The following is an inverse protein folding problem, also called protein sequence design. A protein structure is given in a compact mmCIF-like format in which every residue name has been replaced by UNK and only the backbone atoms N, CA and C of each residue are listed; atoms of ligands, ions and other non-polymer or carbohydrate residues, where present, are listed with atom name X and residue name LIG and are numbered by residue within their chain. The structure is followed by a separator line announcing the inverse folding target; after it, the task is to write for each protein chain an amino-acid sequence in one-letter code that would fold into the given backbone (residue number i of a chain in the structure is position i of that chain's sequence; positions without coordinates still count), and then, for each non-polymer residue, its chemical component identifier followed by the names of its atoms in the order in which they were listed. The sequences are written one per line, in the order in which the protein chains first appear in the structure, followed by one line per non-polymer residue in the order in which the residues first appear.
data_IF_723099598612
#
_entry.id   IF_723099598612
#
_cell.length_a   1.000
_cell.length_b   1.000
_cell.length_c   1.000
_cell.angle_alpha   90.00
_cell.angle_beta   90.00
_cell.angle_gamma   90.00
#
_symmetry.space_group_name_H-M   'P 1'
#
loop_
_entity.id
_entity.type
_entity.pdbx_description
1 polymer ?
#
# COMPACT_ATOMS: atom_id res chain seq x y z
N UNK A 1 25.77 -19.62 25.60
CA UNK A 1 25.60 -18.27 24.91
C UNK A 1 25.32 -19.07 23.20
N UNK A 2 25.57 -20.14 23.31
CA UNK A 2 24.83 -20.63 21.68
C UNK A 2 23.56 -20.93 22.07
N UNK A 3 22.36 -20.98 22.83
CA UNK A 3 21.14 -21.29 23.21
C UNK A 3 21.01 -20.26 22.49
N UNK A 4 21.20 -19.26 23.22
CA UNK A 4 19.67 -17.68 22.94
C UNK A 4 20.35 -17.80 21.46
N UNK A 5 21.10 -17.44 21.10
CA UNK A 5 21.26 -17.03 19.46
C UNK A 5 20.24 -18.25 18.59
N UNK A 6 20.07 -19.32 18.45
CA UNK A 6 19.21 -20.83 18.53
C UNK A 6 18.00 -20.34 18.38
N UNK A 7 17.47 -19.90 19.72
CA UNK A 7 16.39 -19.40 19.94
C UNK A 7 15.58 -18.12 19.05
N UNK A 8 16.29 -17.18 19.12
CA UNK A 8 16.27 -15.83 18.35
C UNK A 8 16.20 -16.55 16.92
N UNK A 9 17.01 -16.77 16.62
CA UNK A 9 17.21 -17.46 14.74
C UNK A 9 16.09 -18.51 14.67
N UNK A 10 15.46 -18.97 15.48
CA UNK A 10 14.05 -20.47 15.14
C UNK A 10 12.97 -19.48 15.29
N UNK A 11 12.80 -18.21 16.15
CA UNK A 11 11.45 -17.34 16.00
C UNK A 11 11.35 -16.45 15.24
N UNK A 12 12.63 -16.16 14.74
CA UNK A 12 12.67 -15.03 13.79
C UNK A 12 12.27 -15.63 12.46
N UNK A 13 12.30 -17.15 12.02
CA UNK A 13 12.37 -17.73 10.85
C UNK A 13 10.78 -18.21 11.09
N UNK A 14 10.16 -18.87 12.63
CA UNK A 14 8.95 -19.10 12.39
C UNK A 14 7.69 -17.91 12.02
N UNK A 15 8.46 -16.27 12.71
CA UNK A 15 7.78 -15.32 11.96
C UNK A 15 7.83 -15.39 10.34
N UNK A 16 8.94 -15.19 10.09
CA UNK A 16 8.97 -15.41 8.47
C UNK A 16 8.28 -16.27 7.65
N UNK A 17 8.31 -17.25 7.81
CA UNK A 17 7.62 -18.45 7.01
C UNK A 17 5.75 -18.26 7.69
N UNK A 18 5.76 -17.89 8.68
CA UNK A 18 4.13 -17.34 9.03
C UNK A 18 3.46 -16.14 8.48
N UNK A 19 4.46 -15.47 8.04
CA UNK A 19 4.34 -14.02 7.31
C UNK A 19 3.99 -14.37 5.80
N UNK A 20 5.00 -15.37 5.51
CA UNK A 20 5.00 -15.31 4.07
C UNK A 20 3.51 -16.53 3.72
N UNK A 21 3.25 -17.04 4.37
CA UNK A 21 1.89 -17.58 4.83
C UNK A 21 0.78 -16.80 4.31
N UNK A 22 0.62 -16.00 5.51
CA UNK A 22 -0.35 -14.93 5.79
C UNK A 22 -0.41 -14.51 4.71
N UNK A 23 0.53 -14.19 4.28
CA UNK A 23 0.68 -13.02 2.66
C UNK A 23 0.38 -14.18 1.52
N UNK A 24 0.42 -15.51 1.64
CA UNK A 24 -0.17 -15.66 0.22
C UNK A 24 -2.01 -15.99 0.50
N UNK A 25 -2.32 -16.28 1.58
CA UNK A 25 -3.63 -16.25 1.97
C UNK A 25 -4.32 -15.12 1.78
N UNK A 26 -3.40 -14.27 2.19
CA UNK A 26 -4.43 -12.59 2.01
C UNK A 26 -4.73 -12.20 0.44
N UNK A 27 -3.23 -12.55 -0.54
CA UNK A 27 -3.30 -12.00 -1.75
C UNK A 27 -4.46 -12.94 -2.43
N UNK A 28 -4.21 -14.37 -2.17
CA UNK A 28 -5.69 -15.56 -2.64
C UNK A 28 -7.06 -14.60 -2.45
N UNK A 29 -7.26 -14.46 -1.22
CA UNK A 29 -8.30 -14.29 -0.45
C UNK A 29 -8.98 -12.32 -1.13
N UNK A 30 -7.93 -11.55 -1.40
CA UNK A 30 -8.54 -10.75 -2.26
C UNK A 30 -8.74 -10.74 -3.48
N UNK A 31 -8.01 -11.58 -4.53
CA UNK A 31 -8.07 -12.58 -5.68
C UNK A 31 -9.22 -13.26 -5.76
N UNK A 32 -9.87 -13.74 -4.60
CA UNK A 32 -11.38 -14.59 -4.61
C UNK A 32 -12.46 -13.61 -4.55
N UNK A 33 -12.42 -12.45 -3.69
CA UNK A 33 -13.34 -11.66 -2.66
C UNK A 33 -13.17 -10.58 -2.62
N UNK A 34 -12.07 -10.00 -3.69
CA UNK A 34 -11.93 -8.68 -3.28
C UNK A 34 -12.93 -7.86 -4.53
N UNK A 35 -13.89 -6.66 -3.76
CA UNK A 35 -14.86 -6.10 -3.84
C UNK A 35 -14.18 -4.58 -4.44
N UNK A 36 -13.07 -4.39 -4.52
CA UNK A 36 -12.11 -3.18 -5.08
C UNK A 36 -12.34 -2.65 -3.86
N UNK A 37 -12.76 -2.78 -2.26
CA UNK A 37 -12.65 -1.91 -1.04
C UNK A 37 -11.28 -2.35 -0.20
N UNK A 38 -9.98 -1.78 -1.22
CA UNK A 38 -8.86 -1.94 -1.05
C UNK A 38 -8.76 -2.21 0.81
N UNK A 39 -9.08 -1.06 1.39
CA UNK A 39 -8.98 -1.17 2.90
C UNK A 39 -10.24 -2.36 3.82
N UNK A 40 -10.86 -2.40 3.49
CA UNK A 40 -12.10 -2.97 4.06
C UNK A 40 -11.70 -5.15 3.50
N UNK A 41 -11.38 -4.88 2.12
CA UNK A 41 -10.78 -6.49 1.74
C UNK A 41 -9.58 -6.56 2.50
N UNK A 42 -8.82 -5.95 2.45
CA UNK A 42 -7.80 -5.87 2.56
C UNK A 42 -7.61 -6.66 4.59
N UNK A 43 -8.14 -5.68 5.52
CA UNK A 43 -8.87 -5.96 6.77
C UNK A 43 -9.13 -7.70 6.82
N UNK A 44 -10.23 -7.77 6.25
CA UNK A 44 -11.30 -9.13 6.24
C UNK A 44 -9.99 -10.67 5.39
N UNK A 45 -9.69 -10.37 4.78
CA UNK A 45 -8.00 -10.91 4.19
C UNK A 45 -7.04 -11.42 5.43
N UNK A 46 -6.98 -10.57 6.18
CA UNK A 46 -5.80 -10.39 7.22
C UNK A 46 -6.35 -11.12 8.42
N UNK A 47 -7.77 -11.01 8.99
CA UNK A 47 -8.69 -11.55 9.59
C UNK A 47 -8.74 -12.87 9.32
N UNK A 48 -9.03 -13.26 8.02
CA UNK A 48 -9.58 -14.56 7.75
C UNK A 48 -7.82 -15.20 7.40
N UNK A 49 -6.60 -14.29 7.49
CA UNK A 49 -5.33 -15.63 6.86
C UNK A 49 -4.90 -15.54 8.48
N UNK A 50 -5.36 -15.05 9.81
CA UNK A 50 -4.75 -15.02 10.81
C UNK A 50 -5.69 -16.26 11.47
N UNK A 51 -6.97 -15.82 11.49
CA UNK A 51 -7.52 -17.70 11.82
C UNK A 51 -7.66 -18.98 11.58
N UNK A 52 -7.21 -19.06 10.21
CA UNK A 52 -7.24 -19.80 9.34
C UNK A 52 -5.56 -19.95 9.70
N UNK A 53 -4.58 -19.91 9.82
CA UNK A 53 -3.44 -20.22 10.70
C UNK A 53 -3.32 -20.59 12.23
N UNK A 54 -4.09 -19.63 13.07
CA UNK A 54 -4.11 -19.99 14.18
C UNK A 54 -5.14 -21.61 14.41
N UNK A 55 -6.42 -21.35 13.93
CA UNK A 55 -6.72 -22.92 13.76
C UNK A 55 -5.77 -23.95 13.37
N UNK A 56 -5.22 -23.89 12.24
CA UNK A 56 -4.17 -24.87 11.76
C UNK A 56 -3.13 -24.89 12.56
N UNK A 57 -2.48 -24.48 13.59
CA UNK A 57 -2.05 -24.55 14.65
C UNK A 57 -2.41 -25.12 15.98
N UNK A 58 -3.73 -24.96 16.08
CA UNK A 58 -4.32 -25.58 17.00
C UNK A 58 -4.34 -26.78 16.94
N UNK A 59 -5.03 -27.19 15.62
CA UNK A 59 -5.44 -28.56 15.46
C UNK A 59 -4.08 -29.28 15.38
N UNK A 60 -3.21 -28.69 14.41
CA UNK A 60 -2.24 -29.78 14.62
C UNK A 60 -1.33 -29.92 15.82
N UNK A 61 -1.83 -29.20 17.14
CA UNK A 61 -1.17 -29.13 18.50
C UNK A 61 -2.08 -30.22 19.34
N UNK A 62 -3.40 -30.05 19.07
CA UNK A 62 -4.61 -30.39 19.86
C UNK A 62 -4.16 -31.64 20.32
N UNK A 63 -3.30 -32.74 19.77
CA UNK A 63 -3.05 -34.29 20.02
C UNK A 63 -1.69 -34.32 20.98
N UNK A 64 -1.06 -33.21 21.54
CA UNK A 64 0.16 -33.27 22.25
C UNK A 64 1.48 -33.38 22.00
N UNK A 65 1.30 -33.42 20.37
CA UNK A 65 2.15 -33.73 18.90
C UNK A 65 2.64 -32.16 18.73
N UNK A 66 3.78 -31.52 19.17
CA UNK A 66 4.70 -30.24 19.13
C UNK A 66 4.66 -30.82 17.47
N UNK A 67 4.40 -29.75 16.20
CA UNK A 67 5.14 -30.02 14.71
C UNK A 67 6.24 -29.55 15.03
N UNK A 68 7.08 -29.95 14.25
CA UNK A 68 8.40 -30.19 13.92
C UNK A 68 9.46 -30.55 14.68
N UNK A 69 9.09 -31.96 15.29
CA UNK A 69 9.77 -32.94 16.68
C UNK A 69 9.74 -32.53 17.82
N UNK A 70 9.19 -31.30 18.77
CA UNK A 70 9.57 -30.44 19.61
C UNK A 70 10.33 -29.44 19.23
N UNK A 71 10.53 -28.86 18.43
CA UNK A 71 11.33 -27.82 18.09
C UNK A 71 10.85 -26.58 18.87
N UNK A 72 8.98 -26.33 18.05
CA UNK A 72 8.33 -25.49 18.41
C UNK A 72 7.57 -25.83 19.61
N UNK A 73 7.49 -25.11 20.89
CA UNK A 73 5.97 -24.88 21.24
C UNK A 73 5.01 -24.20 20.68
N UNK A 74 3.54 -24.58 21.49
CA UNK A 74 2.08 -24.08 20.97
C UNK A 74 2.59 -22.53 21.18
N UNK A 75 2.51 -22.42 22.11
CA UNK A 75 3.20 -20.34 22.39
C UNK A 75 3.54 -19.73 21.53
N UNK A 76 5.04 -19.95 21.32
CA UNK A 76 6.19 -19.77 19.99
C UNK A 76 5.22 -19.77 18.85
N UNK A 77 4.43 -20.94 18.43
CA UNK A 77 3.57 -20.80 17.18
C UNK A 77 2.61 -19.61 17.07
N UNK A 78 2.12 -19.76 18.32
CA UNK A 78 0.55 -18.69 18.60
C UNK A 78 1.18 -17.21 18.43
N UNK A 79 2.03 -17.06 18.70
CA UNK A 79 2.66 -15.82 18.60
C UNK A 79 3.71 -15.37 17.43
N UNK A 80 4.06 -16.70 16.74
CA UNK A 80 4.57 -16.11 15.57
C UNK A 80 3.58 -15.62 14.33
N UNK A 81 2.08 -16.69 14.27
CA UNK A 81 1.03 -16.00 13.70
C UNK A 81 0.68 -14.81 14.00
N UNK A 82 0.49 -14.27 15.28
CA UNK A 82 0.02 -12.98 15.56
C UNK A 82 1.25 -11.89 15.06
N UNK A 83 1.97 -12.29 15.26
CA UNK A 83 3.11 -11.19 15.02
C UNK A 83 3.33 -10.98 13.23
N UNK A 84 3.13 -12.24 12.68
CA UNK A 84 3.22 -12.75 11.24
C UNK A 84 1.61 -11.17 10.81
N UNK A 85 0.75 -11.52 11.38
CA UNK A 85 -0.57 -10.86 11.06
C UNK A 85 -0.46 -9.26 11.28
N UNK A 86 0.24 -8.83 12.25
CA UNK A 86 0.87 -7.22 12.59
C UNK A 86 1.61 -6.91 11.67
N UNK A 87 2.52 -7.60 11.08
CA UNK A 87 3.60 -7.39 9.34
C UNK A 87 2.45 -7.22 8.48
N UNK A 88 1.55 -8.37 8.24
CA UNK A 88 0.62 -8.15 7.07
C UNK A 88 -0.31 -6.75 7.41
N UNK A 89 -0.89 -6.70 8.66
CA UNK A 89 -1.07 -5.66 8.92
C UNK A 89 -0.53 -3.95 8.24
N UNK A 90 0.79 -3.95 8.68
CA UNK A 90 1.63 -3.06 9.12
C UNK A 90 1.82 -2.71 7.53
N UNK A 91 2.02 -4.23 6.47
CA UNK A 91 2.45 -3.63 5.21
C UNK A 91 1.08 -3.21 4.30
N UNK A 92 -0.17 -3.72 4.49
CA UNK A 92 -1.14 -3.21 4.26
C UNK A 92 -1.81 -2.52 4.46
N UNK A 93 -1.39 -1.57 5.34
CA UNK A 93 -1.73 -0.03 6.17
C UNK A 93 -0.77 1.02 4.93
N UNK A 94 0.48 0.96 5.81
CA UNK A 94 1.42 1.78 4.79
C UNK A 94 1.50 1.50 3.50
N UNK A 95 1.21 0.56 2.84
CA UNK A 95 1.24 0.81 1.39
C UNK A 95 0.08 0.61 0.28
N UNK A 96 -1.01 -0.10 0.37
CA UNK A 96 -2.15 0.18 -0.26
C UNK A 96 -2.54 1.36 0.24
N UNK A 97 -3.36 1.30 1.64
CA UNK A 97 -4.26 1.91 2.00
C UNK A 97 -3.83 3.75 2.34
N UNK A 98 -2.56 4.06 2.80
CA UNK A 98 -2.24 5.45 2.82
C UNK A 98 -2.84 6.32 1.70
N UNK A 99 -2.51 5.91 0.63
CA UNK A 99 -2.75 6.62 -0.68
C UNK A 99 -4.22 6.67 -1.27
N UNK A 100 -4.90 5.85 -0.74
CA UNK A 100 -6.54 5.39 -0.89
C UNK A 100 -7.33 6.32 -0.30
N UNK A 101 -6.88 6.20 1.20
CA UNK A 101 -7.43 7.29 2.47
C UNK A 101 -7.78 8.65 2.54
N UNK A 102 -6.98 9.05 1.98
CA UNK A 102 -6.63 11.04 1.74
C UNK A 102 -7.57 11.40 0.64
N UNK A 103 -7.83 10.34 -0.35
CA UNK A 103 -8.94 10.80 -1.01
C UNK A 103 -10.14 10.53 -0.88
N UNK A 104 -10.64 9.42 0.18
CA UNK A 104 -11.87 9.21 0.63
C UNK A 104 -11.86 10.04 1.93
N UNK A 105 -11.14 10.97 2.29
CA UNK A 105 -11.58 11.70 3.65
C UNK A 105 -11.80 13.05 2.93
N UNK A 106 -11.11 13.44 1.65
CA UNK A 106 -11.21 14.57 1.29
C UNK A 106 -12.85 14.26 0.63
N UNK A 107 -13.13 13.44 0.30
CA UNK A 107 -14.49 13.19 -1.05
C UNK A 107 -15.62 13.55 0.61
N UNK A 108 -15.21 12.82 1.23
CA UNK A 108 -16.51 12.83 2.42
C UNK A 108 -16.63 14.28 3.00
N UNK A 109 -15.38 15.03 3.10
CA UNK A 109 -15.55 16.44 3.48
C UNK A 109 -16.20 17.39 3.11
N UNK A 110 -15.84 16.96 1.41
CA UNK A 110 -16.72 17.95 0.04
C UNK A 110 -17.95 17.79 0.71
N UNK A 111 -18.86 16.25 0.56
CA UNK A 111 -20.20 16.19 0.73
C UNK A 111 -20.71 16.69 1.98
N UNK A 112 -19.91 16.33 3.30
CA UNK A 112 -20.13 17.06 4.77
C UNK A 112 -20.85 18.50 4.12
N UNK A 113 -19.62 19.75 3.63
CA UNK A 113 -19.59 20.94 3.71
C UNK A 113 -20.75 21.25 2.68
N UNK A 114 -21.33 20.63 1.85
CA UNK A 114 -21.79 21.31 0.16
C UNK A 114 -23.39 20.39 0.52
N UNK A 115 -23.64 19.45 1.60
CA UNK A 115 -24.90 18.69 1.66
C UNK A 115 -25.28 17.94 0.28
N UNK A 116 -24.21 17.11 -0.61
CA UNK A 116 -24.01 16.50 -1.58
C UNK A 116 -23.87 17.24 -2.26
N UNK A 117 -23.45 16.43 -3.54
CA UNK A 117 -22.50 16.95 -4.80
C UNK A 117 -22.82 15.66 -6.03
N UNK A 118 -22.76 16.54 -7.07
CA UNK A 118 -22.95 15.72 -7.96
C UNK A 118 -21.69 14.70 -8.11
N UNK A 119 -21.72 14.25 -9.53
CA UNK A 119 -20.02 13.66 -10.17
C UNK A 119 -19.28 14.71 -10.61
N UNK A 120 -19.57 15.39 -11.23
CA UNK A 120 -19.00 16.67 -11.99
C UNK A 120 -18.91 17.83 -10.40
N UNK A 121 -19.44 18.28 -10.13
CA UNK A 121 -19.30 19.07 -8.76
C UNK A 121 -18.33 18.40 -8.06
N UNK A 122 -18.25 17.12 -7.90
CA UNK A 122 -16.93 16.46 -7.03
C UNK A 122 -15.62 16.10 -7.57
N UNK A 123 -15.77 15.81 -8.84
CA UNK A 123 -14.43 16.42 -9.92
C UNK A 123 -14.10 17.46 -9.96
N UNK A 124 -14.71 19.02 -10.14
CA UNK A 124 -14.25 20.02 -9.96
C UNK A 124 -13.86 20.05 -8.61
N UNK A 125 -14.46 20.17 -7.76
CA UNK A 125 -13.83 20.02 -6.12
C UNK A 125 -12.47 19.97 -5.86
N UNK A 126 -12.74 18.35 -6.81
CA UNK A 126 -11.57 17.41 -6.26
C UNK A 126 -10.02 18.30 -6.96
N UNK A 127 -9.84 18.59 -8.41
CA UNK A 127 -8.95 19.09 -9.09
C UNK A 127 -9.01 20.54 -8.14
N UNK A 128 -9.46 21.63 -7.90
CA UNK A 128 -9.40 23.32 -7.64
C UNK A 128 -9.05 22.40 -6.06
N UNK A 129 -9.74 21.74 -5.29
CA UNK A 129 -9.25 22.26 -3.91
C UNK A 129 -8.11 21.42 -3.74
N UNK A 130 -8.07 19.96 -3.85
CA UNK A 130 -7.00 18.80 -3.66
C UNK A 130 -5.60 18.91 -4.28
N UNK A 131 -5.95 18.93 -6.05
CA UNK A 131 -4.73 18.91 -6.89
C UNK A 131 -4.12 20.48 -7.15
N UNK A 132 -4.54 21.30 -6.84
CA UNK A 132 -4.37 22.81 -7.11
C UNK A 132 -4.16 23.13 -5.63
N UNK A 133 -5.55 23.30 -4.73
CA UNK A 133 -5.35 24.27 -3.78
C UNK A 133 -4.79 24.41 -2.17
N UNK A 134 -4.07 22.90 -2.31
CA UNK A 134 -3.09 22.58 -1.59
C UNK A 134 -2.11 21.99 -1.70
N UNK A 135 -1.48 22.22 -2.99
CA UNK A 135 -0.08 22.19 -3.50
C UNK A 135 0.44 20.66 -3.12
N UNK A 136 -0.47 19.56 -3.62
CA UNK A 136 -0.69 18.29 -3.69
C UNK A 136 0.24 17.71 -5.09
N UNK A 137 0.74 18.06 -5.90
CA UNK A 137 1.30 17.49 -7.12
C UNK A 137 2.99 18.46 -6.62
N UNK A 138 3.30 19.32 -5.93
CA UNK A 138 4.06 20.38 -6.31
C UNK A 138 4.68 19.36 -4.94
N UNK A 139 4.15 19.02 -3.82
CA UNK A 139 5.12 18.52 -2.61
C UNK A 139 5.10 17.12 -2.83
N UNK A 140 4.51 16.20 -3.60
CA UNK A 140 5.01 14.83 -4.58
C UNK A 140 6.00 15.29 -5.33
N UNK A 141 5.81 16.17 -6.28
CA UNK A 141 7.39 16.42 -7.19
C UNK A 141 8.59 16.42 -6.52
N UNK A 142 8.47 17.65 -5.16
CA UNK A 142 9.76 17.54 -4.16
C UNK A 142 10.20 16.21 -3.38
N UNK A 143 8.74 15.42 -3.32
CA UNK A 143 9.44 14.02 -2.21
C UNK A 143 9.79 13.08 -3.20
N UNK A 144 9.92 13.20 -4.61
CA UNK A 144 10.29 12.46 -5.50
C UNK A 144 11.47 12.76 -5.84
N UNK A 145 11.80 14.33 -5.96
CA UNK A 145 13.49 14.61 -6.64
C UNK A 145 13.85 14.76 -5.14
N UNK A 146 13.74 14.79 -3.88
CA UNK A 146 14.42 14.74 -2.32
C UNK A 146 14.47 12.96 -2.41
N UNK A 147 14.15 12.08 -2.79
CA UNK A 147 14.31 10.71 -2.52
C UNK A 147 15.20 10.20 -4.23
N UNK A 148 15.58 10.95 -4.64
CA UNK A 148 16.09 10.77 -5.90
C UNK A 148 15.48 9.93 -7.02
N UNK A 149 14.00 9.62 -7.24
CA UNK A 149 13.54 8.94 -7.96
C UNK A 149 13.04 9.80 -9.22
N UNK A 150 13.38 10.91 -9.37
CA UNK A 150 12.90 11.88 -10.37
C UNK A 150 14.35 12.94 -10.34
N UNK A 151 14.34 13.48 -11.88
CA UNK A 151 15.33 14.45 -11.77
C UNK A 151 14.59 15.39 -12.57
N UNK A 152 15.36 16.73 -12.46
CA UNK A 152 15.16 18.09 -13.34
C UNK A 152 15.83 18.01 -14.37
N UNK A 153 15.74 17.49 -15.90
CA UNK A 153 16.70 18.51 -17.25
C UNK A 153 15.71 18.79 -18.13
N UNK A 154 16.53 19.52 -18.82
CA UNK A 154 15.48 20.37 -19.85
C UNK A 154 13.95 20.64 -19.72
N UNK A 155 13.94 20.93 -18.78
CA UNK A 155 12.31 21.76 -18.48
C UNK A 155 11.33 20.74 -18.24
N UNK A 156 12.25 19.13 -17.95
CA UNK A 156 11.01 18.63 -17.85
C UNK A 156 11.73 17.34 -16.37
N UNK A 157 10.43 17.05 -15.92
CA UNK A 157 10.82 16.06 -14.94
C UNK A 157 11.20 14.82 -15.46
N UNK A 158 12.42 14.02 -15.63
CA UNK A 158 12.48 12.80 -15.89
C UNK A 158 12.71 11.60 -14.81
N UNK A 159 12.54 10.56 -14.71
CA UNK A 159 12.79 9.09 -13.90
C UNK A 159 14.20 8.69 -13.89
N UNK A 160 14.84 8.44 -13.01
CA UNK A 160 15.97 8.04 -12.83
C UNK A 160 16.12 6.33 -13.28
N UNK A 161 17.34 5.26 -12.76
CA UNK A 161 17.34 4.31 -12.83
C UNK A 161 17.06 3.86 -11.43
N UNK A 162 16.90 4.69 -9.86
CA UNK A 162 16.71 4.22 -8.75
C UNK A 162 14.49 4.02 -9.12
N UNK A 163 13.73 5.35 -9.40
CA UNK A 163 13.16 5.36 -9.77
C UNK A 163 12.39 4.53 -10.78
N UNK A 164 12.84 4.04 -11.89
CA UNK A 164 12.69 3.04 -12.38
C UNK A 164 12.29 1.24 -12.07
N UNK A 165 13.32 1.08 -11.07
CA UNK A 165 13.13 0.43 -10.52
C UNK A 165 12.50 -0.38 -9.27
N UNK A 166 11.99 0.98 -8.95
CA UNK A 166 11.15 1.33 -7.61
C UNK A 166 9.82 1.16 -8.47
N UNK A 167 9.24 1.84 -9.86
CA UNK A 167 8.52 1.97 -10.23
C UNK A 167 8.49 0.39 -11.18
N UNK A 168 9.19 -0.50 -11.24
CA UNK A 168 8.95 -2.14 -11.70
C UNK A 168 8.09 -2.53 -11.14
N UNK A 169 9.00 -2.57 -9.60
CA UNK A 169 8.23 -3.63 -7.76
C UNK A 169 6.84 -2.99 -7.78
N UNK A 170 7.22 -1.82 -7.62
CA UNK A 170 5.29 -1.13 -7.79
C UNK A 170 4.14 -1.77 -8.78
N UNK A 171 4.59 -1.78 -10.08
CA UNK A 171 3.98 -2.25 -10.96
C UNK A 171 3.61 -4.20 -11.21
N UNK A 172 4.83 -4.96 -10.41
CA UNK A 172 4.76 -6.30 -10.43
C UNK A 172 3.76 -6.76 -9.11
N UNK A 173 3.64 -5.45 -8.44
CA UNK A 173 3.23 -5.75 -6.81
C UNK A 173 1.65 -5.77 -7.25
N UNK A 174 1.17 -4.62 -7.93
CA UNK A 174 -0.40 -4.33 -8.76
C UNK A 174 -0.60 -4.81 -9.15
N UNK A 175 -0.02 -6.04 -10.28
CA UNK A 175 -0.91 -6.97 -10.90
C UNK A 175 -0.48 -7.79 -10.10
N UNK A 176 0.42 -8.48 -9.24
CA UNK A 176 -0.10 -9.35 -8.46
C UNK A 176 -1.21 -9.03 -7.30
N UNK A 177 -1.64 -7.91 -6.89
CA UNK A 177 -3.15 -7.57 -6.18
C UNK A 177 -4.33 -7.39 -7.06
N UNK A 178 -4.22 -7.95 -8.18
CA UNK A 178 -5.34 -7.59 -9.19
C UNK A 178 -5.51 -5.93 -9.25
N UNK A 179 -5.04 -5.37 -8.94
CA UNK A 179 -5.86 -3.85 -8.49
C UNK A 179 -5.34 -2.88 -9.97
N UNK A 180 -6.07 -1.89 -10.31
CA UNK A 180 -6.02 -0.97 -11.41
C UNK A 180 -4.83 -0.56 -11.10
N UNK A 181 -3.96 -0.91 -12.48
CA UNK A 181 -2.60 -0.44 -12.79
C UNK A 181 -2.51 1.08 -13.35
N UNK A 182 -4.00 2.10 -13.78
CA UNK A 182 -4.34 3.26 -14.22
C UNK A 182 -3.20 3.95 -13.89
N UNK A 183 -3.00 4.24 -12.55
CA UNK A 183 -1.71 5.26 -12.30
C UNK A 183 -0.70 5.11 -12.20
N UNK A 184 -0.09 3.61 -12.99
CA UNK A 184 1.35 3.11 -13.00
C UNK A 184 1.38 2.88 -14.41
N UNK A 185 0.41 2.86 -15.16
CA UNK A 185 0.46 2.24 -16.42
C UNK A 185 -0.57 3.85 -17.00
N UNK A 186 0.01 5.30 -16.75
CA UNK A 186 -0.81 5.91 -17.27
C UNK A 186 -0.65 6.23 -18.95
N UNK A 187 -1.23 6.52 -20.00
CA UNK A 187 -1.24 6.08 -21.21
C UNK A 187 -1.29 8.31 -21.44
N UNK A 188 -0.21 8.56 -22.05
CA UNK A 188 -0.01 9.88 -22.48
C UNK A 188 -1.58 10.51 -22.86
N UNK A 189 -2.19 11.13 -21.73
CA UNK A 189 -3.99 12.32 -22.10
C UNK A 189 -2.99 14.06 -21.53
N UNK A 190 -3.61 14.68 -22.35
CA UNK A 190 -3.58 15.86 -22.74
C UNK A 190 -4.44 16.11 -21.14
N UNK A 191 -3.23 16.54 -20.13
CA UNK A 191 -4.14 17.42 -19.71
C UNK A 191 -4.33 18.62 -19.09
N UNK A 192 -5.40 19.08 -18.78
CA UNK A 192 -5.81 20.49 -18.85
C UNK A 192 -5.37 21.96 -18.08
N UNK A 193 -4.44 21.63 -17.38
CA UNK A 193 -3.87 22.52 -16.70
C UNK A 193 -2.51 22.92 -16.71
N UNK A 194 -1.82 24.19 -16.86
CA UNK A 194 -0.39 23.97 -17.04
C UNK A 194 0.02 24.49 -15.52
N UNK A 195 1.17 23.87 -15.05
CA UNK A 195 2.33 23.86 -14.34
C UNK A 195 3.74 24.50 -14.45
N UNK A 196 4.27 25.65 -14.13
CA UNK A 196 5.47 25.95 -14.54
C UNK A 196 6.55 25.28 -13.54
N UNK A 197 7.60 25.29 -14.12
CA UNK A 197 8.84 24.42 -13.33
C UNK A 197 10.16 25.37 -13.76
N UNK A 198 10.25 26.33 -12.65
CA UNK A 198 11.55 27.18 -12.20
C UNK A 198 12.97 27.31 -11.66
N UNK A 199 14.05 26.99 -12.48
CA UNK A 199 14.52 26.48 -11.34
C UNK A 199 14.69 25.11 -10.64
N UNK A 200 13.85 24.14 -10.87
CA UNK A 200 13.75 22.40 -10.23
C UNK A 200 12.42 22.77 -9.10
N UNK A 201 11.56 24.44 -8.64
CA UNK A 201 10.79 23.81 -8.20
C UNK A 201 9.54 24.32 -8.99
N UNK A 202 8.01 23.53 -8.61
CA UNK A 202 6.74 23.61 -9.08
C UNK A 202 6.30 24.57 -8.65
N UNK A 203 5.63 25.38 -9.53
CA UNK A 203 4.45 26.42 -9.38
C UNK A 203 3.34 26.46 -10.21
N UNK A 204 2.35 26.14 -9.68
CA UNK A 204 0.91 26.34 -10.35
C UNK A 204 0.92 27.94 -11.25
N UNK A 205 0.70 27.72 -12.66
CA UNK A 205 0.41 28.72 -13.44
C UNK A 205 -0.83 29.39 -13.54
N UNK A 206 -1.87 28.33 -13.14
CA UNK A 206 -3.32 28.92 -13.14
C UNK A 206 -4.17 27.64 -14.86
N UNK A 207 -5.19 27.71 -15.45
CA UNK A 207 -5.93 27.32 -16.14
C UNK A 207 -5.40 28.12 -17.42
N UNK A 208 -5.32 26.55 -18.86
CA UNK A 208 -5.23 27.39 -19.63
C UNK A 208 -6.45 28.04 -20.32
N UNK A 209 -6.29 29.37 -20.54
CA UNK A 209 -7.13 29.72 -21.78
C UNK A 209 -6.97 29.36 -22.85
N UNK A 210 -7.68 29.31 -23.32
CA UNK A 210 -8.06 28.99 -25.07
C UNK A 210 -7.62 30.25 -25.82
#
# INVERSE_FOLDING_TARGET
MPGAIRCILMSALAVGVFTALSLAIYYLFLGAFGGGRLFYDGLIAIAASAAILLAAVIAATARGRTPFGGAYSRQELVTAVLAASFLVYAFHITLPTIVDRSISLFILSRVDREAGLSIEEMQSAFVDGYVSGHDAVCRRVDEQLGSGNIVFRDGRYVLTPTGAMLLSGLRAMAGALGQSTYFITSRKGTLPYRYSVRDGQCALLGERSG
#
